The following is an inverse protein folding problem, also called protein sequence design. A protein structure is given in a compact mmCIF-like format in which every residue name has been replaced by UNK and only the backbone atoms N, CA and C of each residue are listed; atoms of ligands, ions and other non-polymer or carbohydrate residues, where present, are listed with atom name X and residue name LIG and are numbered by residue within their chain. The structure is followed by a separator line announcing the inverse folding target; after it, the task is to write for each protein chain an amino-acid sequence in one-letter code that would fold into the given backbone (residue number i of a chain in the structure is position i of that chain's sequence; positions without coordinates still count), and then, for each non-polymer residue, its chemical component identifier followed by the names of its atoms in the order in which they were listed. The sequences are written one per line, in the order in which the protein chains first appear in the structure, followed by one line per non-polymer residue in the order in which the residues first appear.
data_IF_548214284417
#
_entry.id   IF_548214284417
#
_cell.length_a   1.000
_cell.length_b   1.000
_cell.length_c   1.000
_cell.angle_alpha   90.00
_cell.angle_beta   90.00
_cell.angle_gamma   90.00
#
_symmetry.space_group_name_H-M   'P 1'
#
loop_
_entity.id
_entity.type
_entity.pdbx_description
1 polymer ?
#
# COMPACT_ATOMS: atom_id res chain seq x y z
N UNK A 1 -4.79 -4.74 -20.31
CA UNK A 1 -4.05 -4.43 -19.78
C UNK A 1 -4.69 -4.08 -17.62
N UNK A 2 -4.38 -3.48 -16.94
CA UNK A 2 -4.88 -2.67 -15.93
C UNK A 2 -4.36 -1.30 -16.23
N UNK A 3 -5.29 -0.97 -15.38
CA UNK A 3 -4.46 0.65 -15.77
C UNK A 3 -3.60 1.10 -14.32
N UNK A 4 -2.78 2.05 -14.60
CA UNK A 4 -1.58 1.93 -13.70
C UNK A 4 -1.33 3.82 -13.92
N UNK A 5 -1.09 3.83 -12.20
CA UNK A 5 -0.44 5.02 -11.80
C UNK A 5 0.05 4.99 -10.88
N UNK A 6 1.06 6.11 -11.41
CA UNK A 6 1.94 6.23 -10.13
C UNK A 6 1.96 7.53 -9.48
N UNK A 7 2.17 7.32 -8.07
CA UNK A 7 1.94 8.77 -6.68
C UNK A 7 3.20 9.58 -6.99
N UNK A 8 3.09 10.66 -7.69
CA UNK A 8 4.52 11.55 -7.47
C UNK A 8 4.18 13.46 -6.72
N UNK A 9 4.95 13.68 -6.13
CA UNK A 9 4.65 14.96 -5.65
C UNK A 9 5.06 15.78 -6.75
N UNK A 10 4.64 17.17 -7.08
CA UNK A 10 5.02 18.17 -8.21
C UNK A 10 6.45 18.69 -7.71
N UNK A 11 7.11 18.45 -6.85
CA UNK A 11 8.22 19.02 -6.42
C UNK A 11 9.46 17.80 -6.69
N UNK A 12 9.03 16.75 -6.91
CA UNK A 12 9.90 15.70 -6.96
C UNK A 12 10.24 15.23 -8.70
N UNK A 13 10.40 16.00 -9.27
CA UNK A 13 10.54 15.81 -10.61
C UNK A 13 11.62 14.57 -11.57
N UNK A 14 12.73 14.56 -10.25
CA UNK A 14 13.57 13.25 -11.03
C UNK A 14 13.02 12.64 -10.14
N UNK A 15 12.71 11.93 -9.37
CA UNK A 15 11.77 10.77 -8.96
C UNK A 15 10.58 10.13 -10.15
N UNK A 16 9.71 11.51 -10.81
CA UNK A 16 8.92 11.54 -11.96
C UNK A 16 9.73 10.82 -13.36
N UNK A 17 10.63 11.79 -13.40
CA UNK A 17 11.35 11.32 -14.94
C UNK A 17 12.18 9.78 -15.01
N UNK A 18 12.81 9.32 -13.35
CA UNK A 18 13.09 7.80 -13.31
C UNK A 18 11.59 7.16 -13.14
N UNK A 19 10.40 7.17 -12.96
CA UNK A 19 9.58 6.22 -12.99
C UNK A 19 9.14 6.09 -14.45
N UNK A 20 8.66 7.13 -14.74
CA UNK A 20 8.31 7.29 -16.94
C UNK A 20 9.36 6.84 -17.19
N UNK A 21 10.63 6.91 -17.49
CA UNK A 21 11.44 6.11 -18.09
C UNK A 21 11.27 4.44 -18.11
N UNK A 22 11.46 3.69 -16.50
CA UNK A 22 10.93 2.49 -16.56
C UNK A 22 10.03 2.36 -16.94
N UNK A 23 8.73 2.84 -16.84
CA UNK A 23 7.46 2.74 -17.82
C UNK A 23 7.61 2.47 -19.09
N UNK A 24 8.47 3.49 -19.70
CA UNK A 24 8.56 3.67 -21.08
C UNK A 24 9.47 2.39 -21.21
N UNK A 25 10.44 1.74 -20.77
CA UNK A 25 11.82 1.14 -21.17
C UNK A 25 10.59 -0.64 -21.18
N UNK A 26 10.03 -0.66 -20.22
CA UNK A 26 8.96 -1.67 -20.27
C UNK A 26 7.62 -1.54 -20.91
N UNK A 27 7.58 -0.99 -21.61
CA UNK A 27 6.95 -0.35 -22.92
C UNK A 27 5.03 -0.37 -21.96
N UNK A 28 4.79 0.09 -20.94
CA UNK A 28 3.26 0.25 -20.18
C UNK A 28 2.97 1.24 -20.03
N UNK A 29 1.88 1.82 -20.44
CA UNK A 29 1.30 3.47 -20.41
C UNK A 29 1.01 3.63 -18.67
N UNK A 30 1.60 4.41 -17.73
CA UNK A 30 1.19 4.58 -16.38
C UNK A 30 0.64 6.51 -16.76
N UNK A 31 -0.07 6.19 -15.71
CA UNK A 31 -0.67 7.69 -15.55
C UNK A 31 0.25 8.73 -14.09
N UNK A 32 0.61 9.66 -14.52
CA UNK A 32 1.11 10.60 -12.92
C UNK A 32 -0.38 10.69 -12.35
N UNK A 33 -0.50 10.30 -11.08
CA UNK A 33 -1.49 11.00 -9.82
C UNK A 33 -0.33 11.90 -8.67
N UNK A 34 -0.95 12.78 -9.13
CA UNK A 34 -0.72 14.03 -7.91
C UNK A 34 -0.73 13.56 -6.56
N UNK A 35 0.49 13.73 -5.69
CA UNK A 35 0.67 13.41 -4.74
C UNK A 35 -0.06 14.30 -4.03
N UNK A 36 -1.12 14.22 -3.03
CA UNK A 36 -1.52 14.86 -1.99
C UNK A 36 -0.62 15.82 -1.05
N UNK A 37 -0.73 16.73 -1.33
CA UNK A 37 0.25 17.85 -0.62
C UNK A 37 -0.41 18.35 0.99
N UNK A 38 -0.49 17.23 2.02
CA UNK A 38 -1.43 17.59 3.17
C UNK A 38 -1.13 19.11 3.74
N UNK A 39 -0.63 19.74 3.59
CA UNK A 39 -0.09 21.07 4.60
C UNK A 39 -0.93 22.07 3.23
N UNK A 40 -1.65 21.90 2.50
CA UNK A 40 -2.28 23.00 1.54
C UNK A 40 -3.90 21.99 0.80
N UNK A 41 -4.23 21.00 1.48
CA UNK A 41 -5.81 20.79 1.38
C UNK A 41 -6.71 21.87 2.59
N UNK A 42 -7.46 22.12 2.40
CA UNK A 42 -8.50 22.50 3.54
C UNK A 42 -8.55 22.14 4.46
N UNK A 43 -9.22 23.17 5.68
CA UNK A 43 -8.96 22.14 7.49
C UNK A 43 -10.40 20.92 7.14
N UNK A 44 -11.31 21.25 6.32
CA UNK A 44 -12.49 20.58 5.87
C UNK A 44 -12.27 19.35 5.39
N UNK A 45 -11.25 19.41 4.25
CA UNK A 45 -10.72 17.89 3.30
C UNK A 45 -10.49 17.06 4.30
N UNK A 46 -8.85 17.72 5.23
CA UNK A 46 -8.64 17.24 6.33
C UNK A 46 -9.02 16.81 7.40
N UNK A 47 -10.08 17.13 7.84
CA UNK A 47 -11.26 15.99 8.52
C UNK A 47 -11.31 15.26 7.89
N UNK A 48 -12.28 14.85 6.99
CA UNK A 48 -12.65 14.18 6.10
C UNK A 48 -12.09 12.96 6.04
N UNK A 49 -10.70 13.15 5.79
CA UNK A 49 -9.73 12.39 5.59
C UNK A 49 -9.25 11.50 6.83
N UNK A 50 -8.61 11.77 7.93
CA UNK A 50 -8.03 11.77 9.40
C UNK A 50 -8.86 12.20 10.72
N UNK A 51 -8.94 11.29 10.98
CA UNK A 51 -9.16 11.08 12.49
C UNK A 51 -8.15 11.17 13.76
N UNK A 52 -8.27 12.48 14.10
CA UNK A 52 -7.03 12.25 15.68
C UNK A 52 -7.48 11.40 17.05
N UNK A 53 -9.09 11.37 16.95
CA UNK A 53 -9.23 10.24 18.01
C UNK A 53 -8.92 8.72 17.51
N UNK A 54 -9.30 8.15 15.88
CA UNK A 54 -8.79 7.45 15.47
C UNK A 54 -7.93 6.84 15.80
N UNK A 55 -6.73 8.03 15.63
CA UNK A 55 -5.47 7.80 15.67
C UNK A 55 -4.57 7.68 17.30
N UNK A 56 -5.78 8.16 17.61
CA UNK A 56 -5.22 7.57 19.20
C UNK A 56 -5.59 6.62 19.97
N UNK A 57 -6.69 6.39 19.40
CA UNK A 57 -7.07 4.73 19.92
C UNK A 57 -6.35 3.55 18.84
N UNK A 58 -5.72 3.66 17.73
CA UNK A 58 -5.79 3.11 16.81
C UNK A 58 -3.72 2.41 16.89
N UNK A 59 -3.18 3.92 16.87
CA UNK A 59 -2.09 4.31 16.85
C UNK A 59 -0.96 4.30 17.96
N UNK A 60 0.65 4.66 17.81
CA UNK A 60 0.52 4.77 19.34
C UNK A 60 1.59 6.45 19.33
N UNK A 61 1.20 7.52 18.55
CA UNK A 61 2.00 8.40 17.87
C UNK A 61 0.73 9.32 16.92
N UNK A 62 0.65 10.45 16.94
CA UNK A 62 0.18 11.66 15.89
C UNK A 62 0.72 10.88 14.77
N UNK A 63 -0.40 11.21 13.54
CA UNK A 63 0.63 10.89 11.70
C UNK A 63 1.25 12.74 11.72
N UNK A 64 2.54 12.39 11.06
CA UNK A 64 3.13 13.50 10.62
C UNK A 64 2.49 13.76 9.49
N UNK A 65 2.76 14.97 8.91
CA UNK A 65 1.67 15.43 7.25
C UNK A 65 2.37 14.75 6.29
N UNK A 66 3.20 14.51 6.46
CA UNK A 66 3.80 13.08 5.07
C UNK A 66 3.45 12.20 5.06
N UNK A 67 2.74 11.07 5.95
CA UNK A 67 2.16 10.28 6.47
C UNK A 67 0.16 10.07 6.23
N UNK A 68 0.19 11.46 6.37
CA UNK A 68 -1.41 12.03 5.77
C UNK A 68 -1.24 12.06 4.80
N UNK A 69 -0.80 12.83 3.68
CA UNK A 69 -1.07 13.10 2.46
C UNK A 69 -0.33 11.51 1.79
N UNK A 70 0.35 10.86 2.31
CA UNK A 70 0.44 9.63 1.69
C UNK A 70 -0.55 8.89 1.61
N UNK A 71 -1.26 8.50 2.96
CA UNK A 71 -2.93 8.28 2.97
C UNK A 71 -3.28 8.52 1.84
N UNK A 72 -3.36 10.19 1.94
CA UNK A 72 -4.74 10.55 1.21
C UNK A 72 -4.63 10.51 -0.35
N UNK A 73 -3.29 10.34 -1.02
CA UNK A 73 -2.94 9.71 -2.29
C UNK A 73 -3.47 8.20 -2.92
N UNK A 74 -3.04 7.64 -1.35
CA UNK A 74 -4.01 6.48 -1.92
C UNK A 74 -5.04 6.08 -1.97
N UNK A 75 -6.14 7.22 -1.02
CA UNK A 75 -7.62 7.02 -0.93
C UNK A 75 -7.56 7.91 -2.56
N UNK A 76 -6.73 8.61 -2.91
CA UNK A 76 -6.97 9.22 -4.49
C UNK A 76 -7.28 8.29 -5.70
N UNK A 77 -5.90 7.38 -5.53
CA UNK A 77 -5.92 6.43 -6.36
C UNK A 77 -7.17 5.52 -6.15
N UNK A 78 -7.41 5.03 -5.34
CA UNK A 78 -8.93 3.66 -4.86
C UNK A 78 -10.21 4.77 -5.32
N UNK A 79 -10.45 5.77 -5.54
CA UNK A 79 -11.45 6.38 -6.11
C UNK A 79 -11.23 6.68 -7.46
N UNK A 80 -10.38 6.72 -7.94
CA UNK A 80 -10.02 6.91 -9.17
C UNK A 80 -10.12 5.70 -10.38
N UNK A 81 -9.99 4.93 -9.26
CA UNK A 81 -10.12 3.02 -9.71
C UNK A 81 -11.89 3.45 -9.60
N UNK A 82 -12.69 3.51 -8.50
CA UNK A 82 -14.32 3.31 -8.49
C UNK A 82 -14.82 4.77 -9.18
N UNK A 83 -14.05 5.43 -9.95
CA UNK A 83 -14.61 6.30 -10.86
C UNK A 83 -14.46 5.58 -12.70
N UNK A 84 -14.21 4.32 -12.77
CA UNK A 84 -13.71 4.08 -13.70
C UNK A 84 -14.40 2.97 -14.23
N UNK A 85 -14.28 2.27 -15.25
CA UNK A 85 -14.85 0.60 -15.52
C UNK A 85 -13.73 -0.40 -15.51
N UNK A 86 -12.63 0.17 -14.71
CA UNK A 86 -11.37 -0.90 -14.50
C UNK A 86 -11.70 -1.50 -13.62
N UNK A 87 -11.63 -3.63 -13.92
CA UNK A 87 -11.87 -4.47 -12.52
C UNK A 87 -10.74 -4.19 -11.61
N UNK A 88 -9.79 -3.51 -11.71
CA UNK A 88 -8.49 -3.17 -10.97
C UNK A 88 -7.57 -2.39 -11.26
N UNK A 89 -6.80 -1.78 -10.50
CA UNK A 89 -6.02 -0.72 -10.89
C UNK A 89 -4.46 -1.14 -10.13
N UNK A 90 -3.15 -0.66 -10.89
CA UNK A 90 -1.82 -0.44 -10.36
C UNK A 90 -1.34 0.82 -9.56
N UNK A 91 -1.06 0.61 -8.38
CA UNK A 91 -0.73 1.56 -7.70
C UNK A 91 0.93 1.85 -7.26
N UNK A 92 1.83 2.51 -7.76
CA UNK A 92 3.27 2.91 -7.23
C UNK A 92 3.61 3.80 -7.02
N UNK A 93 4.47 4.00 -5.94
CA UNK A 93 5.22 5.19 -5.73
C UNK A 93 6.28 5.31 -6.39
N UNK A 94 6.74 6.76 -6.52
CA UNK A 94 8.08 7.47 -7.14
C UNK A 94 9.14 7.06 -6.83
N UNK A 95 8.92 6.48 -5.88
CA UNK A 95 10.60 5.91 -5.64
C UNK A 95 11.05 4.18 -5.52
N UNK A 96 10.43 3.63 -6.64
CA UNK A 96 10.64 2.43 -7.07
C UNK A 96 11.21 2.10 -8.39
N UNK A 97 11.55 0.58 -8.03
CA UNK A 97 12.64 -0.13 -9.31
C UNK A 97 11.57 -1.08 -9.76
N UNK A 98 11.08 -0.88 -11.04
CA UNK A 98 10.23 -2.08 -11.83
C UNK A 98 11.51 -3.15 -12.22
N UNK A 99 11.24 -4.47 -11.81
CA UNK A 99 11.83 -5.24 -12.45
C UNK A 99 11.37 -6.31 -13.79
N UNK A 100 12.07 -6.75 -15.11
CA UNK A 100 11.83 -6.91 -15.78
C UNK A 100 10.61 -7.51 -16.22
N UNK A 101 10.54 -8.82 -15.09
CA UNK A 101 8.77 -9.63 -14.67
C UNK A 101 7.69 -9.04 -14.62
N UNK A 102 7.64 -7.39 -14.22
CA UNK A 102 6.48 -6.67 -13.82
C UNK A 102 5.62 -7.05 -15.01
N UNK A 103 5.53 -6.71 -15.98
CA UNK A 103 4.35 -6.53 -17.02
C UNK A 103 4.45 -7.93 -17.19
N UNK A 104 4.63 -9.04 -17.95
CA UNK A 104 4.01 -10.51 -17.59
C UNK A 104 3.36 -10.48 -16.27
N UNK A 105 3.93 -10.11 -15.05
CA UNK A 105 3.49 -10.50 -13.92
C UNK A 105 1.99 -9.70 -13.50
N UNK A 106 2.04 -8.65 -14.24
CA UNK A 106 0.63 -7.84 -14.04
C UNK A 106 -0.41 -8.24 -15.29
N UNK A 107 -0.02 -9.01 -16.39
CA UNK A 107 -0.72 -9.73 -17.21
C UNK A 107 -1.48 -10.71 -16.16
N UNK A 108 -0.39 -11.61 -15.59
CA UNK A 108 -1.35 -12.86 -15.22
C UNK A 108 -2.27 -12.20 -13.71
N UNK A 109 -2.10 -11.28 -13.30
CA UNK A 109 -2.82 -10.33 -12.06
C UNK A 109 -4.02 -10.29 -12.64
N UNK A 110 -4.29 -9.71 -13.72
CA UNK A 110 -4.96 -9.43 -14.63
C UNK A 110 -6.04 -10.46 -15.31
N UNK A 111 -5.34 -11.60 -15.41
CA UNK A 111 -6.33 -12.39 -15.35
C UNK A 111 -6.64 -13.30 -14.20
N UNK A 112 -6.36 -13.03 -13.18
CA UNK A 112 -6.89 -14.02 -12.09
C UNK A 112 -8.70 -13.47 -11.60
N UNK A 113 -9.18 -14.49 -11.29
CA UNK A 113 -10.87 -14.48 -10.77
C UNK A 113 -10.97 -13.19 -9.57
N UNK A 114 -12.52 -13.12 -8.97
CA UNK A 114 -12.62 -12.48 -8.05
C UNK A 114 -12.26 -12.53 -6.37
N UNK A 115 -11.20 -13.61 -6.21
CA UNK A 115 -10.97 -14.07 -4.87
C UNK A 115 -9.41 -13.44 -3.73
N UNK A 116 -9.35 -12.22 -4.37
CA UNK A 116 -8.46 -11.19 -4.16
C UNK A 116 -8.95 -9.67 -3.72
N UNK A 117 -8.65 -9.25 -3.29
CA UNK A 117 -8.69 -7.93 -3.19
C UNK A 117 -7.53 -6.57 -3.26
N UNK A 118 -6.28 -7.09 -2.67
CA UNK A 118 -4.84 -6.80 -3.00
C UNK A 118 -3.86 -7.56 -3.13
N UNK A 119 -3.10 -7.34 -4.55
CA UNK A 119 -1.94 -7.91 -4.67
C UNK A 119 -0.58 -7.06 -4.40
N UNK A 120 0.09 -7.47 -3.32
CA UNK A 120 1.24 -6.27 -2.93
C UNK A 120 2.73 -7.20 -4.69
N UNK A 121 3.30 -6.03 -4.42
CA UNK A 121 3.98 -6.52 -5.68
C UNK A 121 5.65 -6.36 -5.18
N UNK A 122 5.83 -5.59 -3.88
CA UNK A 122 7.07 -5.27 -3.16
C UNK A 122 7.43 -6.72 -2.10
N UNK A 123 7.72 -7.39 -1.66
CA UNK A 123 8.31 -7.88 -0.41
C UNK A 123 9.90 -7.64 0.40
N UNK A 124 9.84 -8.41 1.51
CA UNK A 124 11.13 -8.59 2.80
C UNK A 124 12.30 -8.92 1.58
N UNK A 125 13.52 -7.92 1.20
CA UNK A 125 14.60 -8.78 1.06
C UNK A 125 15.21 -10.29 1.53
N UNK A 126 14.87 -10.34 2.99
CA UNK A 126 14.81 -11.52 3.52
C UNK A 126 13.95 -12.60 3.45
N UNK A 127 12.61 -12.07 2.31
CA UNK A 127 11.75 -12.88 2.09
C UNK A 127 10.44 -13.04 3.04
N UNK A 128 9.30 -13.33 2.73
CA UNK A 128 8.20 -13.47 3.53
C UNK A 128 7.87 -14.75 4.42
N UNK A 129 6.92 -14.84 4.88
CA UNK A 129 6.44 -15.67 5.89
C UNK A 129 5.56 -16.20 4.86
N UNK A 130 5.22 -17.41 4.27
CA UNK A 130 4.07 -18.13 3.58
C UNK A 130 3.47 -19.05 4.02
N UNK A 131 2.16 -18.72 4.11
CA UNK A 131 1.30 -19.87 4.15
C UNK A 131 0.99 -20.47 3.51
N UNK A 132 -0.01 -19.94 2.35
CA UNK A 132 0.09 -21.20 1.08
C UNK A 132 0.80 -20.39 -0.14
N UNK A 133 0.80 -20.92 -1.28
CA UNK A 133 1.04 -20.12 -2.47
C UNK A 133 0.47 -21.50 -3.82
N UNK A 134 0.22 -20.65 -4.60
CA UNK A 134 0.03 -21.12 -6.10
C UNK A 134 0.64 -20.06 -7.51
N UNK A 135 0.93 -21.21 -8.69
CA UNK A 135 1.74 -20.74 -9.56
C UNK A 135 1.44 -19.55 -10.28
N UNK A 136 2.14 -18.49 -10.71
CA UNK A 136 1.50 -16.98 -11.02
C UNK A 136 1.70 -16.74 -12.71
N UNK A 137 3.09 -17.16 -12.80
CA UNK A 137 3.68 -17.21 -14.20
C UNK A 137 4.93 -18.49 -13.80
N UNK A 138 5.78 -18.67 -15.31
CA UNK A 138 6.52 -19.55 -15.11
C UNK A 138 8.06 -19.54 -13.89
N UNK A 139 8.12 -18.05 -13.58
CA UNK A 139 8.92 -17.83 -12.53
C UNK A 139 8.50 -17.38 -11.28
N UNK A 140 7.48 -16.74 -11.26
CA UNK A 140 6.37 -16.18 -10.13
C UNK A 140 5.42 -16.92 -9.63
N UNK A 141 5.21 -17.11 -8.08
CA UNK A 141 4.03 -17.08 -6.97
C UNK A 141 3.47 -16.38 -7.45
N UNK A 142 1.89 -16.16 -6.71
CA UNK A 142 1.16 -15.39 -5.67
C UNK A 142 1.21 -16.34 -4.63
N UNK A 143 1.26 -15.27 -3.41
CA UNK A 143 1.05 -15.87 -1.94
C UNK A 143 0.50 -15.42 -1.17
N UNK A 144 -0.06 -16.20 -0.13
CA UNK A 144 -0.62 -16.01 1.26
C UNK A 144 0.06 -15.68 1.85
N UNK A 145 0.22 -14.71 2.58
CA UNK A 145 1.07 -14.06 3.91
C UNK A 145 0.75 -14.92 5.33
N UNK A 146 1.36 -15.27 6.00
CA UNK A 146 1.47 -15.61 7.26
C UNK A 146 1.33 -14.14 8.08
N UNK A 147 2.05 -13.13 7.45
CA UNK A 147 1.86 -11.84 8.07
C UNK A 147 2.37 -10.63 7.09
N UNK A 148 0.97 -9.74 6.97
CA UNK A 148 1.06 -8.91 5.78
C UNK A 148 2.56 -7.92 6.09
N UNK A 149 3.15 -7.32 5.01
CA UNK A 149 4.38 -7.01 5.18
C UNK A 149 3.91 -5.46 5.26
N UNK A 150 4.72 -4.51 5.86
CA UNK A 150 4.54 -3.31 6.27
C UNK A 150 4.54 -2.25 4.42
N UNK A 151 4.84 -2.72 3.13
CA UNK A 151 5.29 -2.00 2.17
C UNK A 151 4.23 -1.48 1.60
N UNK A 152 4.10 -0.08 1.30
CA UNK A 152 2.70 0.16 -0.23
C UNK A 152 3.40 0.84 -1.41
N UNK A 153 4.70 0.84 -1.84
CA UNK A 153 5.26 1.35 -2.68
C UNK A 153 4.64 0.55 -4.10
N UNK A 154 4.65 -0.43 -3.87
CA UNK A 154 4.13 -1.05 -5.21
C UNK A 154 2.95 -2.01 -4.64
N UNK A 155 1.41 -2.11 -5.52
CA UNK A 155 0.88 -2.99 -5.00
C UNK A 155 -0.51 -2.96 -6.57
N UNK A 156 -1.41 -3.65 -6.45
CA UNK A 156 -2.89 -3.66 -7.77
C UNK A 156 -3.88 -4.06 -6.32
N UNK A 157 -4.89 -3.29 -7.07
CA UNK A 157 -5.93 -3.08 -6.03
C UNK A 157 -7.23 -3.04 -6.78
N UNK A 158 -8.23 -4.56 -6.63
CA UNK A 158 -9.05 -4.82 -7.34
C UNK A 158 -10.37 -3.34 -6.87
N UNK A 159 -11.23 -3.83 -7.82
CA UNK A 159 -12.54 -2.71 -7.34
C UNK A 159 -13.39 -3.11 -5.83
N UNK A 160 -13.79 -4.10 -5.94
CA UNK A 160 -13.78 -4.37 -3.90
C UNK A 160 -13.12 -4.18 -3.13
N UNK A 161 -11.56 -4.33 -3.56
CA UNK A 161 -10.91 -3.75 -2.58
C UNK A 161 -11.04 -2.15 -2.43
N UNK A 162 -11.18 -1.80 -3.34
CA UNK A 162 -10.95 -0.21 -3.05
C UNK A 162 -12.15 0.11 -2.25
N UNK A 163 -13.58 -0.27 -2.75
CA UNK A 163 -14.44 -0.44 -1.77
C UNK A 163 -14.53 -0.58 -0.19
N UNK A 164 -13.67 -1.99 0.00
CA UNK A 164 -13.79 -2.26 1.22
C UNK A 164 -12.92 -0.84 1.94
N UNK A 165 -11.78 -0.66 1.11
CA UNK A 165 -10.28 0.20 2.15
C UNK A 165 -11.41 1.44 2.02
N UNK A 166 -12.33 2.14 1.40
CA UNK A 166 -12.92 3.23 1.20
C UNK A 166 -13.86 3.60 2.38
N UNK A 167 -14.94 2.33 2.33
CA UNK A 167 -15.51 2.58 3.34
C UNK A 167 -15.60 2.38 4.63
N UNK A 168 -14.21 1.27 5.07
CA UNK A 168 -13.86 1.17 6.66
C UNK A 168 -12.76 1.79 7.09
N UNK A 169 -11.86 2.71 6.22
CA UNK A 169 -10.48 3.46 6.68
C UNK A 169 -10.65 4.82 6.29
N UNK A 170 -11.98 5.53 5.88
CA UNK A 170 -11.93 7.01 5.80
C UNK A 170 -12.62 7.44 7.40
N UNK A 171 -12.47 7.88 8.13
CA UNK A 171 -11.74 9.16 8.00
C UNK A 171 -10.49 8.00 8.37
N UNK A 172 -9.16 8.05 8.37
CA UNK A 172 -7.83 6.88 8.88
C UNK A 172 -7.28 7.34 9.81
N UNK A 173 -6.91 6.92 11.30
CA UNK A 173 -6.18 6.85 11.92
C UNK A 173 -4.60 6.11 11.83
N UNK A 174 -4.33 5.31 10.92
CA UNK A 174 -2.89 5.02 11.25
C UNK A 174 -2.24 5.45 10.00
N UNK A 175 -0.72 5.13 9.76
CA UNK A 175 0.30 5.34 8.25
C UNK A 175 -0.44 4.22 7.24
N UNK A 176 -0.56 4.02 6.34
CA UNK A 176 -1.06 3.48 5.44
C UNK A 176 -0.53 1.98 5.83
N UNK A 177 0.56 1.94 5.50
CA UNK A 177 1.74 0.81 5.52
C UNK A 177 1.33 -0.18 6.86
N UNK A 178 0.76 0.65 7.87
CA UNK A 178 0.55 -0.21 9.34
C UNK A 178 -0.69 -0.41 9.22
N UNK A 179 -1.91 -0.02 8.54
CA UNK A 179 -3.21 0.16 8.47
C UNK A 179 -3.65 -1.39 7.79
N UNK A 180 -3.36 -1.14 6.15
CA UNK A 180 -3.17 -2.74 5.98
C UNK A 180 -2.70 -3.89 6.36
N UNK A 181 -2.20 -3.82 7.11
CA UNK A 181 -1.57 -5.57 8.20
C UNK A 181 -2.81 -5.41 9.08
N UNK A 182 -4.09 -4.59 9.20
CA UNK A 182 -4.85 -4.74 10.25
C UNK A 182 -6.03 -5.08 8.75
N UNK A 183 -5.64 -6.00 7.76
CA UNK A 183 -6.61 -6.23 7.21
C UNK A 183 -7.72 -7.12 7.85
N UNK A 184 -8.22 -7.70 8.86
CA UNK A 184 -9.35 -8.35 9.44
C UNK A 184 -10.24 -7.55 9.68
N UNK A 185 -10.17 -6.51 10.15
CA UNK A 185 -10.51 -5.41 10.66
C UNK A 185 -11.78 -4.94 9.47
N UNK A 186 -11.46 -5.33 8.21
CA UNK A 186 -12.13 -4.97 6.83
C UNK A 186 -12.34 -6.32 5.82
N UNK A 187 -12.21 -7.20 6.54
CA UNK A 187 -12.07 -8.69 5.69
C UNK A 187 -11.17 -8.55 4.00
N UNK A 188 -9.94 -7.79 4.15
CA UNK A 188 -9.43 -7.53 3.43
C UNK A 188 -8.46 -8.83 2.62
N UNK A 189 -8.60 -8.95 1.92
CA UNK A 189 -7.75 -10.24 0.90
C UNK A 189 -6.73 -9.90 0.35
N UNK A 190 -5.24 -9.73 0.74
CA UNK A 190 -4.12 -9.30 0.79
C UNK A 190 -3.09 -11.15 0.23
N UNK A 191 -3.01 -10.56 -0.97
CA UNK A 191 -1.87 -11.54 -1.66
C UNK A 191 -0.57 -11.00 -1.97
N UNK A 192 0.40 -11.66 -2.28
CA UNK A 192 1.64 -10.86 -2.85
C UNK A 192 2.54 -11.52 -3.67
N UNK A 193 2.95 -11.36 -4.53
CA UNK A 193 3.98 -11.60 -5.70
C UNK A 193 5.49 -12.17 -5.31
N UNK A 194 5.99 -13.52 -5.82
CA UNK A 194 7.55 -13.99 -5.30
C UNK A 194 7.82 -14.62 -6.40
N UNK A 195 9.13 -14.02 -6.73
CA UNK A 195 10.12 -12.99 -6.05
C UNK A 195 9.43 -11.51 -6.57
N UNK A 196 9.40 -10.85 -5.46
CA UNK A 196 8.93 -9.74 -5.35
C UNK A 196 9.10 -8.59 -7.05
N UNK A 197 8.50 -7.99 -7.96
CA UNK A 197 8.58 -8.04 -8.93
C UNK A 197 8.90 -5.81 -9.25
N UNK A 198 8.45 -5.56 -7.83
CA UNK A 198 8.88 -4.23 -7.54
C UNK A 198 9.80 -4.47 -5.92
N UNK A 199 10.94 -2.86 -6.13
CA UNK A 199 11.94 -2.99 -5.08
C UNK A 199 11.70 -1.63 -4.86
N UNK A 200 12.38 -0.98 -3.54
CA UNK A 200 12.69 0.31 -3.36
C UNK A 200 13.86 1.08 -3.94
N UNK A 201 13.95 2.06 -4.19
CA UNK A 201 15.05 2.59 -4.93
C UNK A 201 15.87 2.81 -4.16
N UNK A 202 17.18 3.16 -3.99
CA UNK A 202 18.14 3.54 -2.85
C UNK A 202 18.54 4.49 -2.53
N UNK A 203 17.73 5.69 -3.29
CA UNK A 203 17.13 7.20 -3.13
C UNK A 203 15.96 7.22 -1.90
N UNK A 204 15.42 5.86 -1.31
CA UNK A 204 14.33 6.19 -1.09
C UNK A 204 14.67 5.98 0.23
N UNK A 205 16.04 6.47 0.96
CA UNK A 205 16.74 6.78 1.96
C UNK A 205 16.18 8.44 2.45
N UNK A 206 16.63 9.20 1.20
CA UNK A 206 15.49 10.12 1.66
C UNK A 206 14.30 10.86 1.64
N UNK A 207 13.94 9.77 2.41
CA UNK A 207 12.52 9.99 2.73
C UNK A 207 11.66 11.26 2.84
N UNK A 208 10.83 11.47 2.20
CA UNK A 208 10.32 13.13 2.18
C UNK A 208 9.41 13.32 3.73
N UNK A 209 9.33 12.02 4.30
CA UNK A 209 8.28 11.54 6.02
C UNK A 209 9.58 12.25 6.64
N UNK A 210 9.99 13.34 6.83
CA UNK A 210 11.07 14.17 8.03
C UNK A 210 10.37 14.39 8.76
N UNK A 211 10.24 14.22 10.32
CA UNK A 211 9.75 14.43 11.26
C UNK A 211 9.48 13.66 12.75
N UNK A 212 10.83 12.45 12.24
CA UNK A 212 10.41 11.41 13.53
C UNK A 212 11.45 11.81 14.61
N UNK A 213 11.57 13.22 15.19
CA UNK A 213 12.48 13.09 15.97
C UNK A 213 12.58 13.44 17.59
N UNK A 214 12.02 13.16 18.63
CA UNK A 214 11.57 13.12 19.69
C UNK A 214 11.91 11.98 20.42
N UNK A 215 12.68 11.35 21.57
CA UNK A 215 12.77 10.36 22.53
C UNK A 215 11.31 9.79 23.05
N UNK A 216 10.87 8.52 22.24
CA UNK A 216 9.21 8.25 23.03
C UNK A 216 9.09 8.53 24.43
N UNK A 217 8.54 8.99 24.90
CA UNK A 217 8.22 8.97 26.33
C UNK A 217 7.31 7.72 26.28
N UNK A 218 7.51 7.34 27.65
CA UNK A 218 7.11 5.73 28.15
C UNK A 218 5.83 5.64 27.69
N UNK A 219 4.87 6.40 27.56
CA UNK A 219 3.89 6.33 27.47
C UNK A 219 3.60 5.73 25.68
N UNK A 220 4.47 6.23 24.69
CA UNK A 220 4.11 6.03 23.68
C UNK A 220 4.85 4.84 23.44
N UNK A 221 6.06 4.05 24.47
CA UNK A 221 6.67 2.35 24.19
C UNK A 221 5.59 1.71 23.90
N UNK A 222 4.62 2.12 25.76
CA UNK A 222 3.66 1.24 26.29
C UNK A 222 2.78 0.88 25.01
N UNK A 223 2.03 2.12 24.34
CA UNK A 223 0.86 2.08 23.13
C UNK A 223 1.66 0.97 21.53
N UNK A 224 3.10 1.23 21.61
CA UNK A 224 3.23 0.44 20.64
C UNK A 224 3.43 -0.67 20.85
N UNK A 225 3.90 -0.82 21.56
CA UNK A 225 3.71 -2.53 22.34
C UNK A 225 2.19 -3.12 22.58
N UNK A 226 1.31 -2.66 22.98
CA UNK A 226 0.09 -2.88 22.78
C UNK A 226 -0.30 -2.85 21.05
N UNK A 227 0.08 -2.18 20.38
CA UNK A 227 -0.38 -1.90 19.23
C UNK A 227 0.09 -3.52 18.03
N UNK A 228 1.35 -3.57 18.33
CA UNK A 228 2.00 -4.73 18.08
C UNK A 228 1.51 -5.76 18.86
N UNK A 229 0.91 -6.12 20.06
CA UNK A 229 0.46 -7.08 20.33
C UNK A 229 -1.31 -6.94 20.06
N UNK A 230 -1.89 -6.39 19.48
CA UNK A 230 -2.81 -6.13 18.75
C UNK A 230 -2.68 -6.75 17.50
N UNK A 231 -1.69 -6.32 17.01
CA UNK A 231 -1.37 -6.47 15.44
C UNK A 231 -1.49 -8.34 15.26
N UNK A 232 -0.55 -8.57 15.92
CA UNK A 232 0.06 -10.18 16.37
C UNK A 232 -0.75 -11.10 17.14
N UNK A 233 -1.93 -10.66 17.80
CA UNK A 233 -2.97 -12.02 18.28
C UNK A 233 -4.22 -11.92 17.13
N UNK A 234 -4.48 -10.10 16.77
CA UNK A 234 -5.71 -10.16 15.70
C UNK A 234 -5.18 -11.16 14.83
N UNK A 235 -3.64 -11.10 13.75
CA UNK A 235 -3.28 -11.68 12.62
C UNK A 235 -3.66 -13.25 12.92
N UNK A 236 -2.93 -13.34 14.25
CA UNK A 236 -3.11 -15.16 14.83
C UNK A 236 -4.81 -15.85 14.51
N UNK A 237 -5.05 -15.06 15.04
CA UNK A 237 -6.80 -15.18 15.48
C UNK A 237 -7.61 -15.12 13.91
N UNK A 238 -7.27 -14.39 12.96
CA UNK A 238 -8.27 -14.19 12.04
C UNK A 238 -7.18 -15.03 11.08
N UNK A 239 -5.94 -15.60 10.71
CA UNK A 239 -5.19 -16.31 9.92
C UNK A 239 -6.01 -17.41 9.02
N UNK A 240 -7.09 -18.01 9.84
CA UNK A 240 -8.07 -19.43 9.23
C UNK A 240 -9.16 -18.70 8.61
N UNK A 241 -9.62 -17.25 8.69
CA UNK A 241 -10.77 -16.41 7.73
C UNK A 241 -10.43 -16.36 6.38
N UNK A 242 -8.98 -15.62 6.15
CA UNK A 242 -8.61 -16.00 4.79
C UNK A 242 -8.43 -16.87 3.94
N UNK A 243 -9.13 -17.61 3.00
CA UNK A 243 -9.43 -18.22 1.88
C UNK A 243 -8.17 -18.55 1.52
N UNK A 244 -7.59 -19.39 0.79
CA UNK A 244 -6.31 -19.91 0.30
C UNK A 244 -6.27 -19.50 -1.27
N UNK A 245 -4.91 -18.66 -2.02
CA UNK A 245 -4.97 -18.46 -3.12
C UNK A 245 -5.85 -19.78 -3.75
#
# INVERSE_FOLDING_TARGET
MLPLVFINLDKDSERRTRIEAQLAHLGLPGERLPAVWWKRLPPAEQSLLYSAERNHGQYYQPLVDGEKGCYASHIQAWRQLLASDAPAMVVLEDDVVLEDAFAPVMQAIAALGDDWDMVKLMGRPAGEKIRTTRPLTASHRLIQYRRVPSFTAGYVVSRAGAHKLLDSRVPFGRPIDIDLRFWWENGLRILGVQPPVVRLDVTSQDSTIAGRGTPARWATRWRKLAMKARLTWGNARHLHTQKGP
#
